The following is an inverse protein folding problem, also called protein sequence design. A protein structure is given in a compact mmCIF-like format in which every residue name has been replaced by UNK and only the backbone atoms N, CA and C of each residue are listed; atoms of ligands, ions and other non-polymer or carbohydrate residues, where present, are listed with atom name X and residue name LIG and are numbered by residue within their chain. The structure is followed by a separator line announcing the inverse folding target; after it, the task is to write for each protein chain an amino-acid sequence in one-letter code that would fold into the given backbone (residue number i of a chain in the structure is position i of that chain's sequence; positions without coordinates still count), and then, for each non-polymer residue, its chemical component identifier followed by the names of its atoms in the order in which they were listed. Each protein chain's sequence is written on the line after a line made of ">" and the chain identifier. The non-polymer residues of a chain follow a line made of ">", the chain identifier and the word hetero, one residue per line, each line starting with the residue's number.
data_IF_467337790792
#
_entry.id   IF_467337790792
#
_cell.length_a   1.000
_cell.length_b   1.000
_cell.length_c   1.000
_cell.angle_alpha   90.00
_cell.angle_beta   90.00
_cell.angle_gamma   90.00
#
_symmetry.space_group_name_H-M   'P 1'
#
loop_
_entity.id
_entity.type
_entity.pdbx_description
1 polymer ?
#
# COMPACT_ATOMS: atom_id res chain seq x y z
N UNK A 1 46.90 20.80 24.07
CA UNK A 1 46.48 20.90 22.46
C UNK A 1 46.44 19.38 21.95
N UNK A 2 45.57 19.20 21.04
CA UNK A 2 44.41 19.43 20.30
C UNK A 2 43.35 19.07 19.67
N UNK A 3 42.11 19.63 19.37
CA UNK A 3 40.68 18.76 18.83
C UNK A 3 41.17 17.93 17.28
N UNK A 4 40.43 17.06 17.35
CA UNK A 4 39.81 16.90 15.93
C UNK A 4 38.85 15.86 15.90
N UNK A 5 37.35 16.35 15.65
CA UNK A 5 36.61 16.05 15.89
C UNK A 5 36.35 15.53 14.44
N UNK A 6 35.57 14.61 13.84
CA UNK A 6 34.90 13.87 12.53
C UNK A 6 33.85 12.98 12.78
N UNK A 7 32.27 13.45 12.90
CA UNK A 7 31.67 13.68 11.80
C UNK A 7 30.59 12.42 12.15
N UNK A 8 29.10 12.61 12.88
CA UNK A 8 27.58 11.97 12.42
C UNK A 8 27.55 11.37 11.10
N UNK A 9 27.05 10.30 10.83
CA UNK A 9 26.69 9.77 9.81
C UNK A 9 25.88 8.88 10.16
N UNK A 10 24.85 8.80 10.46
CA UNK A 10 23.64 8.97 10.19
C UNK A 10 22.80 8.23 9.08
N UNK A 11 23.58 6.91 8.76
CA UNK A 11 23.26 5.93 7.63
C UNK A 11 22.79 4.38 8.10
N UNK A 12 22.05 4.49 9.53
CA UNK A 12 21.03 3.31 9.96
C UNK A 12 20.19 4.00 9.88
N UNK A 13 19.21 4.59 8.76
CA UNK A 13 18.03 5.05 8.13
C UNK A 13 17.69 3.50 7.58
N UNK A 14 17.22 2.36 8.45
CA UNK A 14 16.59 0.88 7.95
C UNK A 14 15.03 2.17 7.76
N UNK A 15 15.19 2.53 6.34
CA UNK A 15 14.02 2.61 5.07
C UNK A 15 13.77 1.15 4.92
N UNK A 16 13.63 0.48 6.17
CA UNK A 16 12.97 -1.09 6.06
C UNK A 16 11.23 -1.46 6.12
N UNK A 17 10.21 -0.20 6.17
CA UNK A 17 9.01 -0.68 6.20
C UNK A 17 8.78 0.60 4.63
N UNK A 18 8.88 -0.65 3.54
CA UNK A 18 7.36 -0.32 2.69
C UNK A 18 6.31 0.16 3.38
N UNK A 19 6.12 1.02 3.84
CA UNK A 19 4.29 0.96 4.33
C UNK A 19 3.37 1.17 3.45
N UNK A 20 3.40 0.18 2.69
CA UNK A 20 2.15 -0.02 1.83
C UNK A 20 0.97 -0.07 2.45
N UNK A 21 0.40 0.90 2.02
CA UNK A 21 -1.09 1.49 2.37
C UNK A 21 -1.98 0.65 3.10
N UNK A 22 -2.30 0.06 4.38
CA UNK A 22 -3.26 -0.62 4.86
C UNK A 22 -4.46 -0.73 3.82
N UNK A 23 -4.94 -0.12 3.60
CA UNK A 23 -5.96 0.10 2.40
C UNK A 23 -6.12 -0.79 1.33
N UNK A 24 -4.76 -0.34 0.62
CA UNK A 24 -4.41 -0.61 -0.59
C UNK A 24 -3.71 -2.26 -0.34
N UNK A 25 -2.92 -2.73 0.45
CA UNK A 25 -2.83 -4.07 1.27
C UNK A 25 -4.29 -4.84 0.97
N UNK A 26 -5.22 -4.41 1.62
CA UNK A 26 -7.15 -4.69 1.88
C UNK A 26 -7.35 -4.83 0.32
N UNK A 27 -7.60 -3.68 -0.35
CA UNK A 27 -7.78 -4.33 -1.56
C UNK A 27 -7.59 -5.31 -2.45
N UNK A 28 -5.79 -5.18 -2.28
CA UNK A 28 -5.44 -6.35 -3.26
C UNK A 28 -5.71 -7.16 -2.35
N UNK A 29 -6.02 -7.63 -1.36
CA UNK A 29 -6.20 -8.82 -0.87
C UNK A 29 -7.72 -9.53 -1.48
N UNK A 30 -8.58 -8.09 -1.56
CA UNK A 30 -9.61 -8.46 -1.92
C UNK A 30 -9.95 -8.97 -3.64
N UNK A 31 -9.19 -8.12 -4.10
CA UNK A 31 -9.16 -8.68 -5.97
C UNK A 31 -8.50 -10.06 -6.00
N UNK A 32 -7.79 -10.35 -5.36
CA UNK A 32 -6.80 -11.76 -5.39
C UNK A 32 -7.85 -13.16 -5.18
N UNK A 33 -8.53 -12.54 -3.97
CA UNK A 33 -9.58 -13.27 -3.20
C UNK A 33 -10.79 -13.64 -3.81
N UNK A 34 -11.20 -12.50 -5.15
CA UNK A 34 -12.32 -12.42 -5.89
C UNK A 34 -12.07 -13.56 -6.89
N UNK A 35 -13.29 -14.37 -6.76
CA UNK A 35 -13.25 -15.61 -7.82
C UNK A 35 -14.93 -15.33 -8.93
N UNK A 36 -13.61 -14.87 -9.91
CA UNK A 36 -14.03 -14.35 -10.95
C UNK A 36 -14.86 -14.93 -11.96
N UNK A 37 -15.08 -16.23 -11.90
CA UNK A 37 -15.85 -17.27 -12.50
C UNK A 37 -17.63 -17.42 -12.40
N UNK A 38 -17.52 -16.80 -11.61
CA UNK A 38 -19.02 -16.96 -10.30
C UNK A 38 -19.78 -15.65 -10.32
N UNK A 39 -19.05 -14.26 -10.62
CA UNK A 39 -19.23 -12.99 -10.44
C UNK A 39 -20.55 -12.90 -11.77
N UNK A 40 -21.69 -12.87 -11.81
CA UNK A 40 -22.86 -11.79 -12.54
C UNK A 40 -22.31 -10.89 -12.73
N UNK A 41 -22.51 -10.01 -13.89
CA UNK A 41 -22.15 -8.58 -14.72
C UNK A 41 -22.34 -7.81 -13.45
N UNK A 42 -23.48 -7.51 -13.23
CA UNK A 42 -23.49 -6.81 -12.11
C UNK A 42 -22.42 -6.63 -10.54
N UNK A 43 -22.32 -7.84 -10.04
CA UNK A 43 -22.05 -7.93 -8.99
C UNK A 43 -20.17 -7.31 -9.62
N UNK A 44 -19.64 -7.96 -10.78
CA UNK A 44 -18.43 -7.30 -11.07
C UNK A 44 -18.20 -5.63 -11.28
N UNK A 45 -19.48 -5.24 -11.82
CA UNK A 45 -19.77 -3.71 -12.07
C UNK A 45 -19.62 -3.20 -10.40
N UNK A 46 -20.71 -4.04 -9.61
CA UNK A 46 -20.63 -3.14 -8.48
C UNK A 46 -19.11 -2.93 -7.11
N UNK A 47 -18.31 -4.49 -7.89
CA UNK A 47 -16.92 -4.87 -7.09
C UNK A 47 -15.86 -3.78 -7.65
N UNK A 48 -16.42 -3.29 -8.77
CA UNK A 48 -15.03 -1.62 -9.38
C UNK A 48 -15.42 -0.79 -8.83
N UNK A 49 -16.84 -0.50 -8.67
CA UNK A 49 -17.25 1.04 -8.17
C UNK A 49 -16.83 0.96 -7.25
N UNK A 50 -16.87 -0.28 -5.95
CA UNK A 50 -16.70 -0.29 -4.45
C UNK A 50 -14.80 0.46 -4.57
N UNK A 51 -14.05 -0.94 -5.49
CA UNK A 51 -12.60 -0.62 -5.10
C UNK A 51 -12.25 0.59 -6.01
N UNK A 52 -12.72 1.68 -6.83
CA UNK A 52 -13.07 2.74 -7.70
C UNK A 52 -13.14 3.78 -6.19
N UNK A 53 -13.90 3.61 -5.31
CA UNK A 53 -13.95 4.50 -4.39
C UNK A 53 -13.54 4.71 -3.28
N UNK A 54 -12.62 3.37 -3.11
CA UNK A 54 -11.58 3.17 -1.73
C UNK A 54 -10.44 3.79 -2.16
N UNK A 55 -9.96 3.76 -3.43
CA UNK A 55 -8.86 4.38 -4.06
C UNK A 55 -8.78 5.84 -4.09
N UNK A 56 -9.87 6.56 -4.09
CA UNK A 56 -10.26 7.97 -4.22
C UNK A 56 -10.30 8.11 -3.29
N UNK A 57 -10.07 7.33 -2.00
CA UNK A 57 -9.57 8.12 -0.22
C UNK A 57 -8.70 7.83 -0.48
N UNK A 58 -7.75 7.20 -1.11
CA UNK A 58 -6.56 7.72 -0.99
C UNK A 58 -5.64 8.60 -1.87
N UNK A 59 -6.38 9.24 -2.51
CA UNK A 59 -5.89 10.55 -3.19
C UNK A 59 -5.91 12.16 -2.80
#
# INVERSE_FOLDING_TARGET
>A
EGLGKVSTSDDFQLSFIQLDDPLLQQIKQDILNTDIDTLTPVEALMKLNEIKNLLKQIS
#
